data_IF_524875959866
#
_entry.id   IF_524875959866
#
_cell.length_a   1.000
_cell.length_b   1.000
_cell.length_c   1.000
_cell.angle_alpha   90.00
_cell.angle_beta   90.00
_cell.angle_gamma   90.00
#
_symmetry.space_group_name_H-M   'P 1'
#
loop_
_entity.id
_entity.type
_entity.pdbx_description
1 polymer ?
#
# COMPACT_ATOMS: atom_id res chain seq x y z
N UNK A 1 -13.21 7.89 -25.95
CA UNK A 1 -11.61 8.26 -25.61
C UNK A 1 -11.26 7.56 -24.53
N UNK A 2 -11.83 8.29 -23.35
CA UNK A 2 -11.74 8.23 -21.97
C UNK A 2 -12.45 6.17 -22.13
N UNK A 3 -13.37 6.25 -22.56
CA UNK A 3 -14.09 5.18 -22.29
C UNK A 3 -13.27 3.75 -22.62
N UNK A 4 -12.56 3.92 -23.93
CA UNK A 4 -11.85 2.83 -24.59
C UNK A 4 -10.33 2.74 -23.75
N UNK A 5 -9.84 3.54 -23.42
CA UNK A 5 -8.36 3.61 -22.41
C UNK A 5 -8.90 2.74 -21.13
N UNK A 6 -10.20 3.06 -21.08
CA UNK A 6 -10.49 2.20 -18.96
C UNK A 6 -10.48 0.99 -19.38
N UNK A 7 -11.53 0.40 -20.96
CA UNK A 7 -11.77 -0.93 -21.07
C UNK A 7 -10.12 -1.70 -21.26
N UNK A 8 -9.20 -0.66 -22.18
CA UNK A 8 -8.11 -1.46 -22.18
C UNK A 8 -7.57 -1.61 -21.20
N UNK A 9 -7.21 -0.31 -20.54
CA UNK A 9 -6.65 -0.59 -18.71
C UNK A 9 -6.89 -1.64 -18.12
N UNK A 10 -8.21 -1.74 -18.18
CA UNK A 10 -9.12 -3.16 -17.38
C UNK A 10 -8.79 -4.23 -17.82
N UNK A 11 -8.85 -4.44 -19.00
CA UNK A 11 -8.21 -5.68 -19.88
C UNK A 11 -6.95 -5.84 -19.59
N UNK A 12 -5.88 -5.32 -19.57
CA UNK A 12 -4.76 -5.15 -19.64
C UNK A 12 -4.12 -5.41 -18.42
N UNK A 13 -4.82 -5.06 -17.14
CA UNK A 13 -4.54 -4.78 -15.27
C UNK A 13 -5.52 -5.75 -14.07
N UNK A 14 -6.76 -6.49 -15.37
CA UNK A 14 -7.06 -7.28 -14.61
C UNK A 14 -6.96 -8.90 -14.45
N UNK A 15 -6.25 -9.39 -12.90
CA UNK A 15 -5.83 -10.71 -13.43
C UNK A 15 -6.80 -11.79 -12.54
N UNK A 16 -7.06 -13.13 -12.99
CA UNK A 16 -7.64 -13.65 -12.45
C UNK A 16 -6.48 -14.39 -11.46
N UNK A 17 -6.56 -14.08 -9.78
CA UNK A 17 -5.62 -14.82 -9.02
C UNK A 17 -6.08 -16.23 -8.91
N UNK A 18 -4.74 -17.48 -8.52
CA UNK A 18 -4.74 -18.66 -8.05
C UNK A 18 -5.98 -19.14 -7.26
N UNK A 19 -6.75 -17.86 -5.97
CA UNK A 19 -7.79 -18.65 -5.46
C UNK A 19 -9.10 -18.38 -6.15
N UNK A 20 -9.21 -17.82 -7.56
CA UNK A 20 -10.57 -17.53 -8.21
C UNK A 20 -10.69 -15.76 -8.34
N UNK A 21 -10.29 -15.43 -7.13
CA UNK A 21 -10.53 -13.90 -7.32
C UNK A 21 -10.05 -13.11 -8.18
N UNK A 22 -10.41 -12.27 -8.65
CA UNK A 22 -9.94 -10.84 -9.93
C UNK A 22 -9.73 -9.76 -8.90
N UNK A 23 -8.08 -9.43 -9.33
CA UNK A 23 -7.87 -7.91 -8.79
C UNK A 23 -7.35 -7.51 -9.51
N UNK A 24 -8.06 -6.24 -9.25
CA UNK A 24 -8.23 -4.62 -10.56
C UNK A 24 -7.28 -3.93 -9.95
N UNK A 25 -6.58 -3.74 -10.94
CA UNK A 25 -5.94 -1.98 -10.56
C UNK A 25 -6.46 -0.80 -10.82
N UNK A 26 -6.89 -0.49 -10.11
CA UNK A 26 -7.35 1.34 -10.26
C UNK A 26 -6.16 2.21 -10.91
N UNK A 27 -6.65 2.66 -12.30
CA UNK A 27 -5.71 3.98 -12.38
C UNK A 27 -5.80 4.93 -11.56
N UNK A 28 -4.28 5.80 -11.36
CA UNK A 28 -4.00 6.55 -10.95
C UNK A 28 -4.63 8.41 -11.49
N UNK A 29 -5.12 9.20 -10.88
CA UNK A 29 -5.49 10.62 -11.53
C UNK A 29 -4.12 10.87 -12.56
N UNK A 30 -3.78 11.45 -13.43
CA UNK A 30 -2.84 12.22 -13.95
C UNK A 30 -1.85 12.73 -12.91
N UNK A 31 -2.60 13.48 -12.24
CA UNK A 31 -2.37 14.66 -11.18
C UNK A 31 -1.70 14.08 -10.07
N UNK A 32 -1.94 12.61 -9.32
CA UNK A 32 -1.76 12.25 -8.15
C UNK A 32 -0.48 12.55 -7.50
N UNK A 33 0.25 12.66 -7.82
CA UNK A 33 2.09 13.07 -7.69
C UNK A 33 1.58 14.69 -7.07
N UNK A 34 1.43 15.47 -7.78
CA UNK A 34 0.93 17.24 -7.29
C UNK A 34 -0.54 16.80 -6.28
N UNK A 35 -1.19 16.40 -6.13
CA UNK A 35 -2.27 16.11 -5.35
C UNK A 35 -2.75 15.53 -4.35
N UNK A 36 -1.49 14.94 -4.23
CA UNK A 36 -1.65 13.86 -2.85
C UNK A 36 -1.80 14.70 -1.84
N UNK A 37 -1.27 16.14 -1.76
CA UNK A 37 -1.06 17.05 -0.44
C UNK A 37 -0.03 16.37 0.58
N UNK A 38 -0.80 16.98 1.34
CA UNK A 38 -0.88 16.65 2.72
C UNK A 38 -0.41 15.20 3.09
N UNK A 39 -0.93 13.96 2.50
CA UNK A 39 -1.15 12.70 2.57
C UNK A 39 0.53 12.12 3.27
N UNK A 40 1.71 12.33 2.61
CA UNK A 40 2.67 11.94 3.02
C UNK A 40 3.37 12.50 4.62
N UNK A 41 2.83 13.82 4.12
CA UNK A 41 3.48 14.02 5.99
C UNK A 41 2.80 13.74 7.03
N UNK A 42 1.24 13.40 7.13
CA UNK A 42 0.66 12.58 7.74
C UNK A 42 0.97 11.64 8.10
N UNK A 43 1.49 10.72 6.74
CA UNK A 43 2.12 8.82 7.10
C UNK A 43 3.15 9.28 7.91
N UNK A 44 3.73 10.04 7.40
CA UNK A 44 5.11 10.16 8.31
C UNK A 44 5.08 10.54 9.76
N UNK A 45 4.03 11.46 10.06
CA UNK A 45 4.07 12.03 11.57
C UNK A 45 3.19 10.93 12.35
N UNK A 46 2.17 10.14 11.57
CA UNK A 46 1.57 9.16 12.39
C UNK A 46 2.63 7.87 12.44
N UNK A 47 3.26 7.40 11.45
CA UNK A 47 4.14 6.56 12.03
C UNK A 47 5.38 6.79 13.09
N UNK A 48 5.46 8.58 13.35
CA UNK A 48 6.45 8.96 14.58
C UNK A 48 5.99 8.97 15.80
N UNK A 49 4.68 9.12 15.85
CA UNK A 49 3.52 8.89 16.72
C UNK A 49 3.69 7.36 17.15
N UNK A 50 3.36 6.37 16.46
CA UNK A 50 3.43 5.18 16.85
C UNK A 50 4.82 4.53 17.27
N UNK A 51 6.27 4.96 16.79
CA UNK A 51 7.49 4.86 17.42
C UNK A 51 7.69 5.33 18.55
N UNK A 52 7.04 6.30 19.51
CA UNK A 52 6.67 7.06 20.11
C UNK A 52 5.72 6.15 21.61
N UNK A 53 4.87 5.71 20.92
CA UNK A 53 3.82 4.66 21.36
C UNK A 53 4.38 3.37 22.05
N UNK A 54 5.36 3.16 21.14
CA UNK A 54 5.87 1.50 21.23
C UNK A 54 7.14 1.99 22.53
N UNK A 55 7.70 2.83 22.52
CA UNK A 55 8.81 3.10 23.77
C UNK A 55 8.21 3.35 25.23
N UNK A 56 6.85 3.80 25.30
CA UNK A 56 6.17 3.91 26.38
C UNK A 56 5.31 2.41 26.58
N UNK A 57 5.16 1.55 25.73
CA UNK A 57 4.33 0.55 26.01
C UNK A 57 5.05 -0.31 25.21
N UNK A 58 5.93 -1.31 25.86
CA UNK A 58 6.77 -2.20 25.02
C UNK A 58 5.64 -3.62 24.58
N UNK A 59 4.50 -3.62 25.24
CA UNK A 59 3.21 -4.75 25.10
C UNK A 59 2.40 -4.57 23.91
N UNK A 60 2.45 -3.50 23.86
CA UNK A 60 1.55 -2.63 22.19
C UNK A 60 2.80 -3.17 21.60
N UNK A 61 3.83 -2.68 20.99
CA UNK A 61 4.91 -2.87 20.22
C UNK A 61 5.42 -4.65 20.40
N UNK A 62 4.86 -5.41 20.99
CA UNK A 62 5.06 -6.72 20.41
C UNK A 62 4.24 -7.37 20.13
N UNK A 63 2.97 -7.29 20.11
CA UNK A 63 1.58 -7.40 20.29
C UNK A 63 1.79 -6.62 18.14
N UNK A 64 1.90 -5.50 18.42
CA UNK A 64 1.87 -4.89 16.74
C UNK A 64 2.71 -6.00 15.65
N UNK A 65 4.01 -6.23 16.14
CA UNK A 65 4.83 -6.39 15.52
C UNK A 65 4.56 -7.80 15.40
N UNK A 66 4.17 -8.88 15.71
CA UNK A 66 3.68 -10.33 15.81
C UNK A 66 2.52 -10.01 15.27
N UNK A 67 1.04 -9.11 14.39
CA UNK A 67 0.33 -9.20 14.09
C UNK A 67 1.34 -9.00 12.85
N UNK A 68 2.27 -7.63 12.32
CA UNK A 68 2.86 -7.47 11.15
C UNK A 68 3.30 -8.45 10.80
N UNK A 69 4.23 -9.59 11.56
CA UNK A 69 4.43 -10.76 11.14
C UNK A 69 3.56 -11.84 10.28
N UNK A 70 2.76 -12.53 11.08
CA UNK A 70 1.53 -13.03 10.90
C UNK A 70 0.37 -12.33 9.28
N UNK A 71 0.68 -10.99 9.16
CA UNK A 71 -0.04 -10.49 8.08
C UNK A 71 0.86 -10.54 6.63
N UNK A 72 1.98 -10.37 6.73
CA UNK A 72 3.57 -10.76 6.47
C UNK A 72 3.24 -12.55 5.49
N UNK A 73 3.22 -13.24 6.71
CA UNK A 73 2.86 -14.48 6.50
C UNK A 73 2.50 -15.15 5.64
N UNK A 74 1.09 -14.50 5.92
CA UNK A 74 -0.17 -14.78 5.22
C UNK A 74 -0.32 -14.52 3.62
N UNK A 75 0.51 -13.21 3.06
CA UNK A 75 1.11 -12.85 1.77
C UNK A 75 0.08 -11.64 1.85
N UNK A 76 -0.79 -11.14 2.99
CA UNK A 76 -0.54 -9.61 2.95
C UNK A 76 -0.21 -8.58 2.94
N UNK A 77 1.09 -8.62 3.00
CA UNK A 77 2.33 -7.31 3.18
C UNK A 77 3.37 -8.53 2.34
N UNK A 78 4.00 -7.57 1.44
CA UNK A 78 5.29 -8.04 1.14
C UNK A 78 6.62 -6.61 1.18
N UNK A 79 7.41 -7.37 1.44
CA UNK A 79 8.58 -6.09 2.31
C UNK A 79 8.57 -5.54 0.67
N UNK A 80 8.61 -3.89 1.10
CA UNK A 80 8.77 -3.38 -0.22
C UNK A 80 10.14 -3.24 -0.79
N UNK A 81 10.49 -3.98 -1.70
CA UNK A 81 11.87 -3.85 -2.73
C UNK A 81 11.80 -2.46 -2.86
N UNK A 82 13.06 -1.83 -2.92
CA UNK A 82 13.66 -0.68 -2.80
C UNK A 82 14.28 -0.57 -4.40
N UNK A 83 13.22 -0.66 -5.30
CA UNK A 83 12.99 0.24 -6.66
C UNK A 83 12.46 1.58 -6.69
N UNK A 84 13.17 2.12 -5.64
CA UNK A 84 13.64 3.74 -6.16
C UNK A 84 14.29 3.72 -8.02
N UNK A 85 13.18 3.41 -8.87
CA UNK A 85 13.40 3.44 -10.22
C UNK A 85 12.78 4.86 -9.90
N UNK A 86 14.01 5.79 -9.55
CA UNK A 86 13.75 7.33 -9.87
C UNK A 86 13.66 7.83 -11.50
N UNK A 87 12.44 8.44 -11.64
CA UNK A 87 12.66 9.41 -12.57
C UNK A 87 11.31 10.05 -12.55
#
# INVERSE_FOLDING_TARGET
MEDQECIEYHKSTTIQREDGRYGVRLRLKSDYETSLGLSKNRGVAQFKSLKRKFTKNQQMEKSYKSFMKEYQTMGHMTLATMALNGQ
#
